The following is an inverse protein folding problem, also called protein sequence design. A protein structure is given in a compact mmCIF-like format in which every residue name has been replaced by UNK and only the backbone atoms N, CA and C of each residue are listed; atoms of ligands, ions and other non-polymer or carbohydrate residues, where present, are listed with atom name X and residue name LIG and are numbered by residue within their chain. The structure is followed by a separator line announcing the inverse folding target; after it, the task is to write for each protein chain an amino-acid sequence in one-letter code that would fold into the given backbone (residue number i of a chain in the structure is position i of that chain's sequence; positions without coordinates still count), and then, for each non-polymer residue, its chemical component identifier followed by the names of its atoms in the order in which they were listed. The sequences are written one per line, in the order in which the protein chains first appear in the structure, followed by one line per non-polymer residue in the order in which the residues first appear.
data_IF_578108515862
#
_entry.id   IF_578108515862
#
_cell.length_a   1.000
_cell.length_b   1.000
_cell.length_c   1.000
_cell.angle_alpha   90.00
_cell.angle_beta   90.00
_cell.angle_gamma   90.00
#
_symmetry.space_group_name_H-M   'P 1'
#
loop_
_entity.id
_entity.type
_entity.pdbx_description
1 polymer ?
#
# COMPACT_ATOMS: atom_id res chain seq x y z
N UNK A 1 28.32 13.58 15.03
CA UNK A 1 26.58 14.33 14.90
C UNK A 1 25.82 13.63 13.67
N UNK A 2 25.52 12.81 13.25
CA UNK A 2 24.71 12.98 11.73
C UNK A 2 23.36 12.00 11.01
N UNK A 3 22.05 12.81 11.94
CA UNK A 3 21.14 12.18 12.44
C UNK A 3 19.89 12.71 11.18
N UNK A 4 20.19 13.96 10.87
CA UNK A 4 19.41 14.81 10.04
C UNK A 4 18.26 14.38 9.21
N UNK A 5 18.85 13.98 8.12
CA UNK A 5 18.53 13.60 6.90
C UNK A 5 17.21 11.89 6.73
N UNK A 6 16.68 11.37 8.03
CA UNK A 6 16.14 10.16 7.93
C UNK A 6 14.62 10.76 8.56
N UNK A 7 14.71 11.84 9.04
CA UNK A 7 13.81 12.60 10.10
C UNK A 7 13.19 13.33 8.82
N UNK A 8 13.34 13.99 8.32
CA UNK A 8 12.56 14.82 7.33
C UNK A 8 11.99 14.00 6.10
N UNK A 9 12.55 13.13 5.58
CA UNK A 9 12.48 12.41 4.83
C UNK A 9 10.90 11.42 5.55
N UNK A 10 10.95 10.79 6.65
CA UNK A 10 9.88 10.13 7.06
C UNK A 10 8.89 11.24 7.88
N UNK A 11 8.89 12.35 7.83
CA UNK A 11 7.92 13.54 8.49
C UNK A 11 7.28 14.15 6.77
N UNK A 12 7.93 13.97 5.68
CA UNK A 12 7.42 14.41 4.84
C UNK A 12 6.22 13.14 4.58
N UNK A 13 7.02 11.57 4.34
CA UNK A 13 6.07 10.51 4.12
C UNK A 13 5.12 10.18 5.08
N UNK A 14 5.08 11.07 6.68
CA UNK A 14 4.15 10.79 7.53
C UNK A 14 3.18 12.26 7.06
N UNK A 15 3.37 13.20 6.65
CA UNK A 15 2.35 14.16 6.48
C UNK A 15 1.76 13.67 5.25
N UNK A 16 2.47 13.58 3.83
CA UNK A 16 1.64 12.67 3.02
C UNK A 16 2.03 11.74 2.37
N UNK A 17 0.73 10.73 3.15
CA UNK A 17 0.56 9.38 2.75
C UNK A 17 0.09 9.71 1.36
N UNK A 18 0.35 9.75 0.73
CA UNK A 18 -0.30 9.54 -0.66
C UNK A 18 -1.45 8.48 -0.97
N UNK A 19 -2.87 9.32 -1.15
CA UNK A 19 -4.09 8.37 -1.29
C UNK A 19 -3.32 6.84 -1.43
N UNK A 20 -2.53 6.81 -2.60
CA UNK A 20 -1.87 5.53 -3.00
C UNK A 20 -1.45 4.27 -1.77
N UNK A 21 -0.86 5.36 -1.31
CA UNK A 21 0.28 4.41 0.01
C UNK A 21 -0.68 4.03 1.47
N UNK A 22 -1.42 4.76 1.31
CA UNK A 22 -2.62 4.51 2.44
C UNK A 22 -3.41 2.92 1.75
N UNK A 23 -3.59 3.17 0.79
CA UNK A 23 -4.03 1.97 -0.22
C UNK A 23 -3.45 0.87 -0.29
N UNK A 24 -2.14 0.67 -0.07
CA UNK A 24 -1.59 0.34 -0.33
C UNK A 24 -1.05 -0.68 0.89
N UNK A 25 -0.98 0.18 2.23
CA UNK A 25 -1.25 -0.36 3.57
C UNK A 25 -2.17 -1.51 4.17
N UNK A 26 -3.02 -0.48 3.20
CA UNK A 26 -4.74 -1.17 3.91
C UNK A 26 -5.06 -2.74 3.23
N UNK A 27 -4.44 -3.13 1.66
CA UNK A 27 -4.39 -4.01 0.98
C UNK A 27 -3.62 -4.83 1.78
N UNK A 28 -2.05 -4.87 1.83
CA UNK A 28 -0.86 -5.06 2.98
C UNK A 28 -1.56 -6.07 4.19
N UNK A 29 -1.99 -5.36 4.97
CA UNK A 29 -2.60 -5.78 6.14
C UNK A 29 -4.03 -6.61 6.02
N UNK A 30 -4.74 -6.84 5.26
CA UNK A 30 -5.55 -7.73 4.46
C UNK A 30 -4.82 -8.82 3.86
N UNK A 31 -3.78 -8.51 3.21
CA UNK A 31 -2.80 -9.93 2.71
C UNK A 31 -2.21 -10.77 3.64
N UNK A 32 -1.90 -10.06 4.70
CA UNK A 32 -0.86 -10.60 5.99
C UNK A 32 -1.63 -11.21 7.16
N UNK A 33 -3.40 -10.95 6.51
CA UNK A 33 -3.88 -11.62 7.84
C UNK A 33 -4.98 -12.86 7.23
N UNK A 34 -5.27 -12.86 5.70
CA UNK A 34 -6.04 -13.65 4.88
C UNK A 34 -5.52 -14.73 4.78
N UNK A 35 -6.05 -15.93 5.12
CA UNK A 35 -4.94 -16.93 4.23
C UNK A 35 -5.42 -17.53 2.87
N UNK A 36 -5.69 -16.93 2.13
CA UNK A 36 -6.29 -17.33 1.30
C UNK A 36 -5.03 -16.39 0.16
N UNK A 37 -5.59 -15.07 0.55
CA UNK A 37 -4.13 -14.46 0.17
C UNK A 37 -2.65 -14.43 0.08
N UNK A 38 -1.91 -15.19 1.56
CA UNK A 38 -1.01 -15.58 1.80
C UNK A 38 -0.53 -16.65 1.41
N UNK A 39 -1.42 -17.57 0.28
CA UNK A 39 -1.37 -18.73 -0.08
C UNK A 39 -0.84 -18.37 -1.97
N UNK A 40 -1.13 -17.00 -2.56
CA UNK A 40 -1.11 -16.38 -3.88
C UNK A 40 0.38 -15.63 -4.02
N UNK A 41 0.74 -15.87 -4.89
CA UNK A 41 1.77 -15.37 -5.51
C UNK A 41 1.78 -13.69 -6.16
N UNK A 42 0.05 -13.56 -6.53
CA UNK A 42 -0.32 -12.23 -6.90
C UNK A 42 -1.81 -11.44 -6.16
N UNK A 43 -2.14 -10.63 -6.12
CA UNK A 43 -2.84 -9.86 -5.76
C UNK A 43 -4.02 -9.98 -6.32
N UNK A 44 -4.09 -10.41 -7.33
CA UNK A 44 -5.05 -10.87 -8.60
C UNK A 44 -5.62 -12.00 -8.36
N UNK A 45 -4.91 -12.87 -7.68
CA UNK A 45 -5.26 -14.07 -7.22
C UNK A 45 -5.77 -14.57 -6.05
N UNK A 46 -5.88 -13.94 -5.18
CA UNK A 46 -6.17 -13.51 -3.95
C UNK A 46 -7.83 -13.72 -3.56
N UNK A 47 -8.24 -13.57 -2.33
CA UNK A 47 -10.11 -13.25 -2.05
C UNK A 47 -10.67 -12.23 -3.12
N UNK A 48 -11.62 -12.22 -3.02
CA UNK A 48 -12.40 -10.98 -3.78
C UNK A 48 -12.01 -9.56 -3.02
N UNK A 49 -11.85 -9.38 -2.10
CA UNK A 49 -11.52 -8.65 -0.95
C UNK A 49 -10.36 -8.05 -0.97
N UNK A 50 -9.38 -8.93 -0.98
CA UNK A 50 -7.97 -8.58 -1.72
C UNK A 50 -8.00 -7.82 -2.64
N UNK A 51 -8.46 -8.46 -3.93
CA UNK A 51 -8.61 -8.18 -5.20
C UNK A 51 -9.12 -6.52 -5.17
N UNK A 52 -10.63 -6.55 -4.58
CA UNK A 52 -10.41 -4.91 -3.96
C UNK A 52 -10.14 -4.06 -3.81
N UNK A 53 -9.43 -4.33 -3.32
CA UNK A 53 -8.47 -3.63 -2.10
C UNK A 53 -6.99 -3.13 -3.06
N UNK A 54 -6.22 -4.32 -4.11
CA UNK A 54 -5.76 -3.89 -4.66
C UNK A 54 -6.17 -3.08 -5.86
N UNK A 55 -7.51 -3.15 -6.41
CA UNK A 55 -7.68 -2.12 -8.05
C UNK A 55 -8.21 -0.88 -7.43
N UNK A 56 -8.14 -0.78 -5.80
CA UNK A 56 -8.37 0.68 -5.57
C UNK A 56 -6.93 1.38 -5.43
N UNK A 57 -6.51 0.10 -5.03
CA UNK A 57 -4.79 0.76 -4.92
C UNK A 57 -4.02 1.11 -6.25
N UNK A 58 -4.48 0.65 -7.64
CA UNK A 58 -4.03 0.82 -8.83
C UNK A 58 -4.68 1.54 -9.32
N UNK A 59 -5.87 2.15 -9.21
CA UNK A 59 -6.66 3.50 -9.24
C UNK A 59 -5.93 4.31 -8.68
N UNK A 60 -5.32 4.10 -7.55
CA UNK A 60 -4.93 5.50 -6.89
C UNK A 60 -3.24 5.87 -7.33
N UNK A 61 -2.78 4.91 -7.73
CA UNK A 61 -1.25 5.06 -8.56
C UNK A 61 -1.40 5.63 -10.09
N UNK A 62 -2.51 5.03 -10.73
CA UNK A 62 -2.66 5.08 -11.83
C UNK A 62 -2.90 6.98 -11.80
N UNK A 63 -3.94 7.29 -11.54
CA UNK A 63 -4.34 8.48 -11.54
C UNK A 63 -3.42 9.09 -10.63
N UNK A 64 -2.15 8.96 -10.19
CA UNK A 64 -1.27 10.32 -9.38
C UNK A 64 0.25 10.21 -10.24
N UNK A 65 0.42 9.79 -11.77
CA UNK A 65 1.40 9.39 -12.19
C UNK A 65 1.55 10.90 -13.27
N UNK A 66 -0.04 11.17 -13.54
CA UNK A 66 0.08 12.17 -14.50
C UNK A 66 0.53 14.15 -13.90
#
# INVERSE_FOLDING_TARGET
MTGARGTRVQAAVRQAELPMLRMYRIWFEHARKCDDCKRVNKAQDGCANGQGLWDIYRRAYDGGAG
#
